data_IF_257760304382
#
_entry.id   IF_257760304382
#
_cell.length_a   1.000
_cell.length_b   1.000
_cell.length_c   1.000
_cell.angle_alpha   90.00
_cell.angle_beta   90.00
_cell.angle_gamma   90.00
#
_symmetry.space_group_name_H-M   'P 1'
#
loop_
_entity.id
_entity.type
_entity.pdbx_description
1 polymer ?
#
# COMPACT_ATOMS: atom_id res chain seq x y z
N UNK A 1 -14.34 -17.45 -24.44
CA UNK A 1 -14.87 -16.37 -23.68
C UNK A 1 -14.39 -16.17 -22.64
N UNK A 2 -15.15 -17.33 -21.69
CA UNK A 2 -14.71 -17.18 -19.87
C UNK A 2 -13.31 -17.45 -19.53
N UNK A 3 -12.87 -18.70 -20.27
CA UNK A 3 -10.71 -18.59 -20.45
C UNK A 3 -10.33 -17.94 -20.89
N UNK A 4 -10.42 -17.09 -21.78
CA UNK A 4 -9.78 -15.58 -22.20
C UNK A 4 -9.99 -14.57 -21.13
N UNK A 5 -10.31 -14.40 -20.57
CA UNK A 5 -11.14 -13.63 -19.50
C UNK A 5 -9.77 -13.66 -17.97
N UNK A 6 -10.17 -15.39 -17.70
CA UNK A 6 -9.30 -16.10 -16.52
C UNK A 6 -7.99 -16.03 -16.86
N UNK A 7 -7.54 -15.71 -18.08
CA UNK A 7 -5.78 -15.81 -18.79
C UNK A 7 -5.12 -14.29 -18.44
N UNK A 8 -6.17 -13.80 -18.67
CA UNK A 8 -5.84 -12.18 -18.91
C UNK A 8 -5.95 -11.77 -17.33
N UNK A 9 -6.88 -11.99 -16.58
CA UNK A 9 -6.93 -11.44 -15.36
C UNK A 9 -5.90 -12.38 -14.48
N UNK A 10 -5.07 -13.44 -14.62
CA UNK A 10 -3.72 -13.69 -14.25
C UNK A 10 -2.46 -13.11 -14.95
N UNK A 11 -2.31 -13.07 -15.96
CA UNK A 11 -1.37 -12.00 -16.19
C UNK A 11 -1.41 -11.18 -15.54
N UNK A 12 -3.04 -10.34 -15.77
CA UNK A 12 -2.90 -8.71 -15.07
C UNK A 12 -2.12 -8.74 -13.68
N UNK A 13 -2.30 -9.63 -12.64
CA UNK A 13 -1.93 -9.97 -11.49
C UNK A 13 -0.57 -10.26 -11.42
N UNK A 14 0.07 -11.15 -12.32
CA UNK A 14 1.44 -11.33 -12.35
C UNK A 14 2.48 -10.05 -12.79
N UNK A 15 1.66 -9.12 -14.05
CA UNK A 15 2.31 -8.39 -14.41
C UNK A 15 2.59 -7.06 -12.82
N UNK A 16 1.18 -6.69 -12.35
CA UNK A 16 1.21 -5.87 -11.00
C UNK A 16 2.08 -6.26 -10.53
N UNK A 17 2.61 -7.60 -9.80
CA UNK A 17 3.40 -8.21 -8.90
C UNK A 17 4.94 -7.75 -9.32
N UNK A 18 4.87 -7.44 -10.86
CA UNK A 18 6.27 -6.94 -11.46
C UNK A 18 6.24 -5.71 -11.48
N UNK A 19 5.16 -4.97 -10.81
CA UNK A 19 5.46 -3.25 -11.20
C UNK A 19 5.04 -2.87 -12.23
N UNK A 20 4.63 -3.28 -13.52
CA UNK A 20 4.32 -2.90 -14.63
C UNK A 20 2.82 -2.98 -14.84
N UNK A 21 2.75 -1.31 -13.87
CA UNK A 21 1.06 -0.94 -13.95
C UNK A 21 -0.11 -0.83 -15.11
N UNK A 22 0.70 -0.16 -16.62
CA UNK A 22 0.68 -0.03 -17.94
C UNK A 22 -0.04 -1.43 -18.17
N UNK A 23 0.86 -2.38 -18.42
CA UNK A 23 0.33 -3.60 -18.69
C UNK A 23 -0.79 -4.63 -17.74
N UNK A 24 -0.76 -4.31 -16.38
CA UNK A 24 -1.62 -5.29 -15.51
C UNK A 24 -2.72 -4.52 -15.49
N UNK A 25 -2.74 -2.52 -15.51
CA UNK A 25 -4.07 -2.67 -15.80
C UNK A 25 -4.45 -2.43 -17.42
N UNK A 26 -4.29 -2.36 -18.64
CA UNK A 26 -4.27 -3.05 -19.90
C UNK A 26 -5.76 -4.42 -19.91
N UNK A 27 -4.77 -5.30 -19.11
CA UNK A 27 -5.16 -6.58 -19.63
C UNK A 27 -6.53 -6.60 -18.42
N UNK A 28 -5.94 -6.23 -17.69
CA UNK A 28 -7.52 -6.31 -16.22
C UNK A 28 -8.41 -5.54 -16.69
N UNK A 29 -8.71 -4.89 -17.60
CA UNK A 29 -9.62 -4.05 -18.31
C UNK A 29 -10.14 -4.82 -19.23
N UNK A 30 -9.05 -6.06 -20.28
CA UNK A 30 -9.32 -6.53 -21.27
C UNK A 30 -10.50 -7.88 -20.28
N UNK A 31 -10.16 -8.56 -19.17
CA UNK A 31 -10.63 -9.09 -18.73
C UNK A 31 -12.06 -8.46 -18.18
N UNK A 32 -12.19 -7.57 -17.24
CA UNK A 32 -13.54 -7.06 -17.26
C UNK A 32 -14.53 -6.57 -18.50
N UNK A 33 -14.16 -6.58 -19.53
CA UNK A 33 -15.25 -6.60 -20.76
C UNK A 33 -15.51 -8.02 -21.05
N UNK A 34 -14.63 -8.81 -20.88
CA UNK A 34 -15.04 -10.07 -21.26
C UNK A 34 -15.73 -10.88 -20.58
N UNK A 35 -15.90 -10.50 -19.56
CA UNK A 35 -16.61 -11.29 -17.81
C UNK A 35 -18.06 -10.49 -18.26
N UNK A 36 -19.09 -11.57 -18.01
CA UNK A 36 -20.53 -10.98 -17.96
C UNK A 36 -20.50 -10.54 -16.64
N UNK A 37 -20.91 -9.53 -16.53
CA UNK A 37 -21.74 -7.88 -15.79
C UNK A 37 -22.18 -9.14 -14.22
N UNK A 38 -21.71 -8.46 -13.28
CA UNK A 38 -22.24 -9.18 -11.80
C UNK A 38 -21.83 -10.82 -11.64
N UNK A 39 -21.03 -11.18 -12.61
CA UNK A 39 -20.80 -12.70 -12.23
C UNK A 39 -19.20 -12.75 -10.88
N UNK A 40 -18.51 -13.84 -10.81
CA UNK A 40 -18.07 -13.65 -9.80
C UNK A 40 -16.39 -13.38 -10.89
N UNK A 41 -16.41 -13.78 -12.52
CA UNK A 41 -15.08 -13.29 -12.54
C UNK A 41 -15.09 -11.48 -13.20
N UNK A 42 -16.04 -10.98 -13.37
CA UNK A 42 -16.78 -9.80 -12.86
C UNK A 42 -15.75 -8.96 -12.12
N UNK A 43 -16.33 -9.20 -11.01
CA UNK A 43 -16.07 -9.23 -9.77
C UNK A 43 -14.86 -8.94 -9.14
N UNK A 44 -14.14 -10.07 -9.57
CA UNK A 44 -12.52 -10.30 -9.87
C UNK A 44 -12.08 -9.11 -10.47
N UNK A 45 -12.94 -8.84 -11.62
CA UNK A 45 -11.93 -7.74 -12.37
C UNK A 45 -11.86 -6.46 -11.84
N UNK A 46 -13.12 -6.28 -11.24
CA UNK A 46 -13.21 -4.73 -10.86
C UNK A 46 -12.36 -4.94 -8.96
N UNK A 47 -12.42 -5.52 -8.55
CA UNK A 47 -11.30 -6.02 -7.56
C UNK A 47 -9.83 -5.79 -7.55
N UNK A 48 -9.17 -6.65 -9.01
CA UNK A 48 -8.14 -6.42 -9.77
C UNK A 48 -7.64 -4.74 -9.64
N UNK A 49 -8.83 -3.89 -10.36
CA UNK A 49 -8.71 -2.40 -10.75
C UNK A 49 -8.69 -1.82 -10.14
N UNK A 50 -9.40 -1.95 -8.99
CA UNK A 50 -9.50 -1.32 -7.37
C UNK A 50 -8.10 -1.18 -7.58
N UNK A 51 -7.47 -2.44 -6.49
CA UNK A 51 -6.29 -2.34 -6.31
C UNK A 51 -5.20 -2.28 -7.05
N UNK A 52 -4.65 -2.49 -8.32
CA UNK A 52 -3.72 -1.90 -9.29
C UNK A 52 -3.78 -0.66 -9.42
N UNK A 53 -4.96 -0.04 -9.11
CA UNK A 53 -5.12 2.14 -9.68
C UNK A 53 -4.60 2.17 -8.27
N UNK A 54 -4.92 1.96 -7.14
CA UNK A 54 -4.22 2.26 -5.85
C UNK A 54 -2.60 2.16 -5.92
N UNK A 55 -2.37 1.05 -6.09
CA UNK A 55 -0.33 1.00 -6.17
C UNK A 55 -0.12 1.40 -7.25
N UNK A 56 -0.51 1.78 -8.35
CA UNK A 56 -0.39 2.95 -9.38
C UNK A 56 -0.12 3.85 -8.93
N UNK A 57 -1.21 4.47 -7.99
CA UNK A 57 -0.99 5.89 -7.39
C UNK A 57 -1.98 6.79 -7.76
N UNK A 58 -3.68 5.90 -8.81
CA UNK A 58 -4.24 6.64 -8.87
C UNK A 58 -6.00 6.73 -8.35
N UNK A 59 -5.62 7.25 -7.32
CA UNK A 59 -7.08 6.58 -6.00
C UNK A 59 -8.20 7.36 -6.84
N UNK A 60 -8.38 8.14 -7.43
CA UNK A 60 -9.75 8.16 -8.30
C UNK A 60 -10.01 7.73 -9.24
N UNK A 61 -9.10 6.95 -10.17
CA UNK A 61 -9.18 5.89 -11.08
C UNK A 61 -9.50 4.39 -10.28
N UNK A 62 -9.23 4.00 -9.09
CA UNK A 62 -9.25 3.04 -8.72
C UNK A 62 -10.96 2.87 -7.42
N UNK A 63 -11.62 4.33 -7.02
CA UNK A 63 -12.71 4.51 -6.48
C UNK A 63 -14.26 4.14 -7.61
N UNK A 64 -14.34 4.23 -8.57
CA UNK A 64 -14.95 3.46 -9.05
C UNK A 64 -15.42 2.36 -9.04
N UNK A 65 -14.21 1.66 -9.14
CA UNK A 65 -13.90 0.14 -9.34
C UNK A 65 -14.40 -0.53 -8.17
N UNK A 66 -13.54 -0.02 -7.08
CA UNK A 66 -13.83 -0.43 -5.61
C UNK A 66 -15.53 -0.31 -4.86
N UNK A 67 -15.73 0.63 -5.24
CA UNK A 67 -17.30 0.49 -5.25
C UNK A 67 -18.47 0.15 -5.60
N UNK A 68 -18.16 -0.01 -6.86
CA UNK A 68 -18.83 -1.12 -7.72
C UNK A 68 -18.78 -2.52 -7.32
N UNK A 69 -17.51 -2.90 -6.83
CA UNK A 69 -17.06 -4.41 -6.24
C UNK A 69 -18.07 -4.28 -4.88
N UNK A 70 -17.65 -3.46 -4.12
CA UNK A 70 -18.63 -3.21 -3.09
C UNK A 70 -20.20 -3.63 -2.98
N UNK A 71 -20.94 -3.27 -3.84
CA UNK A 71 -22.06 -2.63 -4.02
C UNK A 71 -22.66 -4.05 -4.57
N UNK A 72 -21.92 -4.99 -5.43
CA UNK A 72 -22.33 -6.31 -6.14
C UNK A 72 -21.73 -7.13 -5.10
N UNK A 73 -20.64 -6.77 -4.32
CA UNK A 73 -20.14 -8.43 -3.82
C UNK A 73 -20.98 -8.58 -2.24
N UNK A 74 -21.73 -7.59 -1.76
CA UNK A 74 -22.67 -7.80 -0.61
C UNK A 74 -23.56 -9.01 -0.69
N UNK A 75 -23.32 -9.80 0.62
CA UNK A 75 -23.73 -11.36 0.64
C UNK A 75 -23.11 -12.57 -0.38
N UNK A 76 -22.45 -12.18 -1.04
CA UNK A 76 -21.98 -13.25 -1.74
C UNK A 76 -21.10 -13.75 -1.46
N UNK A 77 -21.14 -15.36 -0.92
CA UNK A 77 -20.08 -15.86 0.03
C UNK A 77 -18.61 -16.41 -0.47
N UNK A 78 -18.53 -16.51 -2.02
CA UNK A 78 -17.39 -17.02 -2.90
C UNK A 78 -16.90 -15.45 -3.15
N UNK A 79 -16.86 -14.51 -2.59
CA UNK A 79 -16.07 -13.38 -2.94
C UNK A 79 -15.83 -12.81 -1.14
N UNK A 80 -15.82 -13.43 -0.24
CA UNK A 80 -15.74 -12.82 1.36
C UNK A 80 -14.30 -13.01 1.59
N UNK A 81 -13.21 -14.00 0.32
CA UNK A 81 -11.88 -14.02 0.48
C UNK A 81 -11.76 -12.52 0.22
N UNK A 82 -12.35 -12.40 -1.65
CA UNK A 82 -11.27 -11.12 -1.85
C UNK A 82 -11.73 -9.40 -1.06
N UNK A 83 -12.92 -9.46 -0.50
CA UNK A 83 -13.69 -8.23 0.05
C UNK A 83 -12.97 -7.54 0.43
N UNK A 84 -12.25 -8.06 2.00
CA UNK A 84 -11.07 -7.67 2.93
C UNK A 84 -10.08 -6.75 1.86
N UNK A 85 -9.51 -7.06 1.18
CA UNK A 85 -8.85 -6.24 -0.05
C UNK A 85 -9.55 -5.02 -0.68
N UNK A 86 -10.40 -5.35 -1.08
CA UNK A 86 -11.37 -3.86 -1.68
C UNK A 86 -11.54 -3.15 -1.01
N UNK A 87 -11.54 -3.32 0.75
CA UNK A 87 -12.09 -2.70 2.13
C UNK A 87 -10.68 -1.83 2.36
N UNK A 88 -9.92 -2.69 2.04
CA UNK A 88 -8.51 -2.09 2.35
C UNK A 88 -8.08 -1.11 0.84
N UNK A 89 -7.99 -1.47 -0.32
CA UNK A 89 -8.33 -0.57 -0.87
C UNK A 89 -8.87 0.81 -1.08
N UNK A 90 -10.12 0.89 -0.22
CA UNK A 90 -11.10 2.02 0.34
C UNK A 90 -10.45 2.93 1.00
N UNK A 91 -9.34 1.83 2.11
CA UNK A 91 -8.60 2.63 3.00
C UNK A 91 -7.23 3.28 2.23
N UNK A 92 -6.60 2.67 1.63
CA UNK A 92 -5.79 3.39 0.66
C UNK A 92 -6.09 4.71 -0.03
N UNK A 93 -7.07 4.50 -1.11
CA UNK A 93 -7.37 5.92 -1.73
C UNK A 93 -7.72 7.11 -0.93
N UNK A 94 -8.39 6.02 0.41
CA UNK A 94 -8.56 7.51 1.65
C UNK A 94 -6.87 8.16 2.25
N UNK A 95 -5.74 7.24 1.81
CA UNK A 95 -5.00 7.83 2.25
C UNK A 95 -4.09 8.22 1.38
N UNK A 96 -4.59 8.03 0.46
CA UNK A 96 -3.72 9.03 -0.78
C UNK A 96 -4.39 10.02 -0.98
N UNK A 97 -5.52 10.32 -0.73
CA UNK A 97 -6.58 11.65 -0.94
C UNK A 97 -5.79 12.43 0.78
N UNK A 98 -4.84 12.20 1.53
CA UNK A 98 -4.87 12.82 2.62
C UNK A 98 -5.89 12.75 3.81
N UNK A 99 -7.00 12.25 4.06
CA UNK A 99 -8.26 11.67 4.71
C UNK A 99 -7.49 10.43 5.81
N UNK A 100 -6.26 11.00 6.26
CA UNK A 100 -5.84 9.49 7.02
C UNK A 100 -6.36 9.38 8.03
N UNK A 101 -7.72 9.40 8.92
CA UNK A 101 -8.30 8.87 9.66
C UNK A 101 -9.72 8.63 9.30
N UNK A 102 -9.88 8.73 8.31
CA UNK A 102 -10.78 8.00 7.41
C UNK A 102 -10.12 6.55 6.73
N UNK A 103 -8.65 6.47 6.10
CA UNK A 103 -8.32 5.54 6.30
C UNK A 103 -7.76 5.11 7.03
N UNK A 104 -7.58 4.98 8.45
CA UNK A 104 -7.90 4.11 9.59
C UNK A 104 -9.02 3.21 9.77
N UNK A 105 -10.18 3.89 9.16
CA UNK A 105 -11.09 3.96 9.47
C UNK A 105 -11.43 2.52 8.58
N UNK A 106 -11.29 2.46 7.19
CA UNK A 106 -11.26 1.40 6.09
C UNK A 106 -10.29 0.71 6.67
N UNK A 107 -9.12 0.39 7.05
CA UNK A 107 -8.15 -0.56 6.84
C UNK A 107 -8.71 -1.02 8.65
N UNK A 108 -9.13 -0.75 9.24
CA UNK A 108 -9.71 -1.07 10.50
C UNK A 108 -11.18 -2.18 10.56
N UNK A 109 -11.75 -1.62 9.50
CA UNK A 109 -13.09 -2.50 8.63
C UNK A 109 -12.04 -4.00 7.89
N UNK A 110 -10.98 -3.09 7.00
CA UNK A 110 -10.65 -4.45 6.43
C UNK A 110 -9.58 -5.60 7.58
N UNK A 111 -9.14 -5.48 8.08
CA UNK A 111 -8.46 -5.68 9.27
C UNK A 111 -9.21 -6.85 10.11
N UNK A 112 -10.37 -6.34 10.22
CA UNK A 112 -11.41 -7.25 11.10
C UNK A 112 -11.66 -8.53 10.08
N UNK A 113 -11.74 -8.30 9.03
CA UNK A 113 -12.27 -8.65 8.23
C UNK A 113 -11.19 -9.95 7.72
N UNK A 114 -10.02 -9.56 7.97
CA UNK A 114 -9.22 -10.63 7.54
C UNK A 114 -9.12 -11.38 8.94
N UNK A 115 -9.03 -11.22 10.16
CA UNK A 115 -9.05 -11.81 11.40
C UNK A 115 -10.29 -13.04 11.66
N UNK A 116 -11.49 -12.39 10.96
CA UNK A 116 -12.53 -13.35 10.95
C UNK A 116 -12.29 -14.40 9.87
N UNK A 117 -11.56 -14.47 8.96
CA UNK A 117 -10.88 -15.40 8.32
C UNK A 117 -9.68 -16.28 8.23
N UNK A 118 -9.26 -16.00 9.46
CA UNK A 118 -8.09 -16.76 10.04
C UNK A 118 -6.65 -15.97 8.87
N UNK A 119 -6.65 -14.74 8.45
CA UNK A 119 -5.92 -14.75 7.34
C UNK A 119 -5.03 -13.41 7.93
N UNK A 120 -3.99 -14.20 9.33
CA UNK A 120 -3.43 -13.38 10.29
C UNK A 120 -2.14 -12.67 9.30
N UNK A 121 -1.60 -13.20 8.32
CA UNK A 121 -0.47 -12.12 7.70
C UNK A 121 -1.07 -10.94 6.68
N UNK A 122 -2.22 -11.08 6.24
CA UNK A 122 -3.00 -9.93 5.72
C UNK A 122 -3.45 -8.71 7.12
N UNK A 123 -3.66 -9.64 8.11
CA UNK A 123 -4.38 -8.45 9.39
C UNK A 123 -3.09 -8.08 9.54
N UNK A 124 -1.65 -8.60 9.86
CA UNK A 124 -0.43 -7.92 10.22
C UNK A 124 -0.29 -6.76 9.19
N UNK A 125 -0.18 -7.24 8.04
CA UNK A 125 0.08 -5.93 7.01
C UNK A 125 -1.02 -4.62 7.12
N UNK A 126 -2.47 -5.43 7.08
CA UNK A 126 -3.48 -4.49 7.49
C UNK A 126 -2.96 -3.33 8.74
N UNK A 127 -2.64 -4.14 9.84
CA UNK A 127 -1.86 -3.17 11.09
C UNK A 127 -0.97 -1.95 10.70
N UNK A 128 -0.13 -2.56 9.78
CA UNK A 128 1.07 -1.49 9.41
C UNK A 128 0.25 -0.55 8.35
N UNK A 129 -0.61 -0.51 7.84
CA UNK A 129 -1.61 0.32 7.05
C UNK A 129 -2.13 1.31 8.15
N UNK A 130 -2.45 1.05 8.86
CA UNK A 130 -3.16 2.13 10.05
C UNK A 130 -2.41 2.44 10.87
N UNK A 131 -1.44 2.08 11.11
CA UNK A 131 -0.51 2.62 11.67
C UNK A 131 0.52 3.71 11.05
N UNK A 132 0.78 3.75 10.05
CA UNK A 132 1.37 4.82 9.70
C UNK A 132 0.02 5.71 8.77
N UNK A 133 -1.29 5.70 8.95
CA UNK A 133 -2.44 6.75 8.50
C UNK A 133 -2.54 7.47 9.87
N UNK A 134 -2.20 6.46 10.97
CA UNK A 134 -2.21 7.32 12.48
C UNK A 134 -1.15 8.43 12.75
N UNK A 135 0.15 7.33 11.95
CA UNK A 135 1.43 8.43 12.60
C UNK A 135 1.06 9.76 11.39
N UNK A 136 0.99 9.59 10.37
CA UNK A 136 0.44 10.54 9.82
C UNK A 136 -0.76 11.34 10.18
N UNK A 137 -1.75 10.71 10.81
CA UNK A 137 -2.70 12.05 11.32
C UNK A 137 -1.99 12.29 12.72
N UNK A 138 -1.13 12.14 13.25
CA UNK A 138 -0.67 13.07 14.49
C UNK A 138 -0.94 12.06 15.39
N UNK A 139 -0.62 10.77 15.71
CA UNK A 139 -0.87 10.05 16.54
C UNK A 139 -0.03 8.81 16.99
N UNK A 140 1.30 9.02 17.10
CA UNK A 140 2.13 7.81 16.86
C UNK A 140 2.10 7.15 18.29
N UNK A 141 1.72 7.80 19.11
CA UNK A 141 1.62 6.41 20.46
C UNK A 141 0.34 5.37 20.13
N UNK A 142 -0.69 5.73 19.08
CA UNK A 142 -2.10 4.86 19.01
C UNK A 142 -1.35 3.67 17.80
N UNK A 143 -0.89 4.24 16.77
CA UNK A 143 0.00 3.81 15.64
C UNK A 143 0.83 3.06 16.10
N UNK A 144 1.63 3.00 17.55
CA UNK A 144 2.40 1.65 17.59
C UNK A 144 1.29 0.54 18.71
N UNK A 145 0.15 1.13 19.61
CA UNK A 145 -0.87 0.55 20.00
C UNK A 145 -1.75 -0.48 18.92
N UNK A 146 -1.72 -0.36 17.76
CA UNK A 146 -2.49 -0.69 16.43
C UNK A 146 -1.48 -1.83 15.80
N UNK A 147 -0.38 -1.68 15.79
CA UNK A 147 1.18 -2.27 15.12
C UNK A 147 1.09 -3.96 15.39
N UNK A 148 0.68 -4.44 14.62
CA UNK A 148 0.85 -5.91 15.09
C UNK A 148 2.58 -6.10 15.25
N UNK A 149 2.67 -7.32 16.41
CA UNK A 149 4.24 -7.18 17.12
C UNK A 149 4.89 -8.07 15.92
N UNK A 150 6.18 -7.65 15.51
CA UNK A 150 7.13 -7.95 14.80
C UNK A 150 7.06 -9.29 14.16
N UNK A 151 6.91 -10.28 15.55
CA UNK A 151 6.72 -12.01 14.86
C UNK A 151 5.55 -12.19 14.03
N UNK A 152 4.41 -11.44 14.08
CA UNK A 152 2.92 -11.40 13.41
C UNK A 152 3.36 -11.46 11.70
N UNK A 153 4.61 -10.84 11.30
CA UNK A 153 5.00 -10.90 9.86
C UNK A 153 6.11 -11.76 9.50
N UNK A 154 5.69 -12.42 8.28
CA UNK A 154 6.92 -13.30 7.96
C UNK A 154 8.27 -12.36 7.72
N UNK A 155 8.90 -13.23 7.18
CA UNK A 155 10.57 -12.69 7.42
C UNK A 155 10.54 -12.08 5.87
N UNK A 156 10.08 -12.15 4.96
CA UNK A 156 10.01 -11.77 3.41
C UNK A 156 9.37 -10.23 3.83
N UNK A 157 8.04 -9.91 5.16
CA UNK A 157 7.64 -8.90 5.16
C UNK A 157 7.95 -8.11 6.49
N UNK A 158 9.35 -8.72 6.91
CA UNK A 158 9.90 -7.70 7.79
C UNK A 158 9.92 -6.65 7.81
N UNK A 159 10.49 -5.95 6.83
CA UNK A 159 10.78 -4.49 6.50
C UNK A 159 9.34 -3.74 6.70
N UNK A 160 7.60 -3.92 6.25
CA UNK A 160 6.41 -3.87 6.52
C UNK A 160 6.77 -3.35 8.66
N UNK A 161 6.90 -4.35 8.93
CA UNK A 161 6.75 -3.20 10.43
C UNK A 161 8.19 -2.45 11.36
N UNK A 162 9.03 -3.08 9.96
CA UNK A 162 10.03 -1.98 10.82
C UNK A 162 10.14 -0.56 9.77
N UNK A 163 9.81 -0.47 8.78
CA UNK A 163 9.31 0.73 8.16
C UNK A 163 8.23 1.49 8.84
N UNK A 164 7.16 0.96 9.23
CA UNK A 164 6.12 1.58 10.30
C UNK A 164 6.76 2.13 11.63
N UNK A 165 7.95 0.90 12.25
CA UNK A 165 8.18 1.59 13.26
C UNK A 165 9.00 2.98 13.26
N UNK A 166 9.78 3.09 12.22
CA UNK A 166 10.73 4.11 11.78
C UNK A 166 9.93 5.24 11.83
N UNK A 167 8.48 5.17 11.00
CA UNK A 167 7.94 6.45 10.84
C UNK A 167 7.25 6.76 12.25
N UNK A 168 6.66 5.52 13.33
CA UNK A 168 6.87 5.90 14.65
C UNK A 168 7.41 6.79 15.23
N UNK A 169 8.82 6.56 14.98
CA UNK A 169 9.45 6.76 16.09
C UNK A 169 10.16 8.15 15.25
N UNK A 170 10.09 8.38 13.98
CA UNK A 170 10.17 9.65 13.59
C UNK A 170 9.17 10.70 13.99
N UNK A 171 8.01 10.44 14.11
CA UNK A 171 7.01 10.81 14.84
C UNK A 171 7.41 11.58 16.25
N UNK A 172 7.63 10.94 16.80
CA UNK A 172 7.96 11.03 18.13
C UNK A 172 9.28 11.74 18.36
N UNK A 173 10.12 11.97 17.12
CA UNK A 173 11.54 12.74 17.47
C UNK A 173 12.68 12.06 17.80
N UNK A 174 12.62 10.58 17.68
CA UNK A 174 13.55 9.94 18.12
C UNK A 174 14.45 9.44 17.21
N UNK A 175 15.08 10.52 16.89
CA UNK A 175 16.19 10.47 15.98
C UNK A 175 17.16 9.29 15.50
N UNK A 176 17.74 8.83 16.61
CA UNK A 176 18.89 7.96 16.43
C UNK A 176 18.39 6.88 16.48
N UNK A 177 17.00 6.00 17.01
CA UNK A 177 16.03 5.01 16.90
C UNK A 177 15.91 4.95 15.29
N UNK A 178 15.04 6.09 14.98
CA UNK A 178 14.42 6.17 13.44
C UNK A 178 15.27 5.75 11.96
N UNK A 179 16.76 6.41 12.70
CA UNK A 179 17.87 5.49 11.84
C UNK A 179 17.93 4.38 11.47
N UNK A 180 18.56 3.87 12.98
CA UNK A 180 18.63 1.88 13.23
C UNK A 180 17.40 1.64 12.42
N UNK A 181 16.51 2.02 13.34
CA UNK A 181 15.26 1.05 12.32
C UNK A 181 14.91 1.36 10.96
N UNK A 182 15.10 2.40 10.41
CA UNK A 182 15.06 2.94 8.89
C UNK A 182 16.02 1.91 8.37
N UNK A 183 17.07 1.81 8.63
CA UNK A 183 18.20 0.95 8.22
C UNK A 183 18.08 -0.21 8.24
N UNK A 184 17.34 -0.95 9.26
CA UNK A 184 16.75 -2.56 9.45
C UNK A 184 15.46 -2.45 8.33
N UNK A 185 14.89 -1.09 7.82
CA UNK A 185 13.82 -1.15 6.88
C UNK A 185 13.87 -1.49 5.44
N UNK A 186 15.50 -0.77 5.41
CA UNK A 186 15.61 -0.86 3.48
C UNK A 186 17.05 -1.63 3.30
N UNK A 187 17.37 -2.80 4.28
CA UNK A 187 18.44 -3.87 4.15
C UNK A 187 17.79 -4.68 3.72
N UNK A 188 16.31 -4.97 3.41
CA UNK A 188 15.50 -6.65 3.60
C UNK A 188 15.34 -6.06 1.85
N UNK A 189 16.26 -7.19 1.45
CA UNK A 189 16.09 -8.24 -0.26
C UNK A 189 14.84 -8.52 -0.64
N UNK A 190 14.65 -8.26 -1.98
CA UNK A 190 13.67 -8.89 -2.15
C UNK A 190 12.09 -8.20 -2.03
N UNK A 191 12.09 -7.11 -1.89
CA UNK A 191 10.82 -5.91 -1.73
C UNK A 191 10.34 -6.29 -2.97
N UNK A 192 9.06 -6.02 -2.84
CA UNK A 192 7.84 -5.82 -3.59
C UNK A 192 7.76 -4.46 -4.76
N UNK A 193 7.27 -4.61 -5.23
CA UNK A 193 7.60 -3.35 -6.32
C UNK A 193 6.53 -2.26 -5.36
N UNK A 194 5.47 -2.31 -5.16
CA UNK A 194 4.18 -1.91 -4.34
C UNK A 194 4.56 -1.37 -3.45
N UNK A 195 5.95 -1.87 -2.49
CA UNK A 195 6.48 -1.26 -1.21
C UNK A 195 7.12 -0.64 -1.37
N UNK A 196 8.27 -0.47 -2.52
CA UNK A 196 8.92 0.84 -2.72
C UNK A 196 8.65 2.54 -2.20
N UNK A 197 7.10 2.45 -1.93
CA UNK A 197 6.65 3.54 -1.56
C UNK A 197 6.93 3.79 -0.17
N UNK A 198 7.03 2.89 0.68
CA UNK A 198 7.15 3.12 2.17
C UNK A 198 8.65 3.01 1.98
N UNK A 199 9.80 2.36 1.24
CA UNK A 199 10.94 2.41 1.08
C UNK A 199 11.49 4.09 0.86
N UNK A 200 10.61 4.54 0.02
CA UNK A 200 11.04 6.17 -0.34
C UNK A 200 10.76 7.05 0.89
N UNK A 201 9.69 6.64 1.61
CA UNK A 201 8.86 7.53 2.87
C UNK A 201 10.14 7.31 4.21
N UNK A 202 10.42 5.98 4.22
CA UNK A 202 11.62 5.67 4.86
C UNK A 202 12.72 6.59 4.81
N UNK A 203 13.43 6.12 3.97
CA UNK A 203 14.49 7.06 3.20
C UNK A 203 14.87 8.33 3.62
N UNK A 204 12.93 9.40 3.16
CA UNK A 204 13.30 10.59 3.79
C UNK A 204 13.06 10.86 5.36
N UNK A 205 12.49 9.81 5.70
CA UNK A 205 12.84 9.72 7.61
C UNK A 205 14.37 10.05 7.96
N UNK A 206 15.20 9.29 7.56
CA UNK A 206 16.42 8.90 7.32
C UNK A 206 17.27 10.19 6.89
N UNK A 207 16.61 10.84 5.95
CA UNK A 207 17.23 12.19 5.47
C UNK A 207 17.04 13.39 6.69
N UNK A 208 15.76 13.85 6.88
CA UNK A 208 15.85 14.06 8.40
C UNK A 208 16.27 14.07 9.48
N UNK A 209 16.17 12.86 9.63
CA UNK A 209 16.87 12.81 10.79
C UNK A 209 18.39 12.92 10.83
N UNK A 210 19.35 12.84 9.47
CA UNK A 210 20.69 12.94 9.67
C UNK A 210 20.62 14.53 9.61
N UNK A 211 19.67 14.93 8.75
CA UNK A 211 19.70 16.11 8.99
C UNK A 211 19.85 17.34 10.08
N UNK A 212 18.93 16.89 10.40
CA UNK A 212 18.67 17.11 12.38
C UNK A 212 19.99 16.96 12.98
N UNK A 213 21.10 16.05 13.04
CA UNK A 213 21.85 15.85 13.59
C UNK A 213 23.25 16.11 12.65
N UNK A 214 22.92 17.47 12.18
CA UNK A 214 24.11 18.09 10.70
C UNK A 214 24.92 17.23 9.84
N UNK A 215 24.63 15.89 9.98
CA UNK A 215 25.10 15.11 8.94
C UNK A 215 24.30 14.95 7.44
N UNK A 216 24.76 16.62 6.98
CA UNK A 216 24.06 16.82 5.51
C UNK A 216 24.50 15.84 4.45
N UNK A 217 25.46 15.41 4.19
CA UNK A 217 26.38 14.65 3.47
C UNK A 217 25.21 13.08 3.11
N UNK A 218 25.11 12.50 4.66
CA UNK A 218 23.93 11.38 4.62
C UNK A 218 22.40 11.87 4.62
N UNK A 219 22.37 13.00 5.07
CA UNK A 219 20.77 13.21 4.70
C UNK A 219 20.75 13.74 3.11
N UNK A 220 22.24 14.10 2.31
CA UNK A 220 21.44 14.58 0.98
C UNK A 220 21.30 12.68 0.19
N UNK A 221 22.09 11.92 0.46
CA UNK A 221 22.60 10.63 0.20
C UNK A 221 20.81 9.92 0.45
N UNK A 222 20.39 10.04 1.62
CA UNK A 222 19.02 9.28 1.99
C UNK A 222 17.91 10.00 0.64
N UNK A 223 18.43 11.24 0.34
CA UNK A 223 17.21 11.92 -0.23
C UNK A 223 17.39 11.38 -2.13
N UNK A 224 18.76 11.50 -2.02
CA UNK A 224 18.95 10.88 -3.46
C UNK A 224 18.33 9.25 -3.73
N UNK A 225 18.23 8.55 -2.84
CA UNK A 225 17.84 6.88 -2.27
C UNK A 225 16.51 7.01 -2.45
N UNK A 226 15.27 7.95 -1.93
CA UNK A 226 14.30 8.41 -1.83
C UNK A 226 13.74 8.42 -3.26
N UNK A 227 14.23 9.12 -4.23
CA UNK A 227 14.42 9.47 -5.47
C UNK A 227 14.34 8.39 -6.87
N UNK A 228 15.38 7.94 -6.04
CA UNK A 228 15.53 6.10 -6.82
C UNK A 228 14.38 5.49 -6.62
N UNK A 229 13.82 5.01 -5.62
CA UNK A 229 13.12 4.40 -4.97
C UNK A 229 11.41 4.91 -5.92
N UNK A 230 11.08 6.21 -5.76
CA UNK A 230 9.80 6.96 -6.55
C UNK A 230 10.44 6.92 -8.00
N UNK A 231 11.86 6.66 -8.56
CA UNK A 231 11.59 6.64 -9.96
C UNK A 231 11.79 4.59 -10.84
N UNK A 232 11.68 3.99 -9.84
CA UNK A 232 11.50 2.30 -10.08
C UNK A 232 9.87 1.90 -10.17
N UNK A 233 9.38 3.31 -9.71
CA UNK A 233 7.39 3.04 -9.75
C UNK A 233 6.88 3.79 -10.99
N UNK A 234 7.53 3.82 -11.72
CA UNK A 234 7.31 4.95 -13.35
C UNK A 234 6.53 6.09 -12.35
N UNK A 235 6.65 6.63 -11.45
CA UNK A 235 5.61 7.97 -10.83
C UNK A 235 6.39 8.90 -11.72
N UNK A 236 6.25 9.80 -12.27
CA UNK A 236 6.32 10.75 -12.97
C UNK A 236 6.12 12.46 -11.89
N UNK A 237 6.00 12.07 -10.44
CA UNK A 237 6.04 12.90 -9.91
C UNK A 237 6.90 12.72 -8.31
N UNK A 238 8.67 12.97 -8.47
CA UNK A 238 8.98 13.17 -7.59
C UNK A 238 8.95 14.44 -7.38
N UNK A 239 7.85 15.19 -6.61
CA UNK A 239 8.57 16.70 -5.88
C UNK A 239 9.09 16.04 -4.91
N UNK A 240 10.32 16.76 -4.44
CA UNK A 240 11.38 16.79 -3.22
C UNK A 240 11.19 17.16 -2.13
N UNK A 241 10.67 16.31 -0.63
CA UNK A 241 10.10 17.44 -0.07
C UNK A 241 11.32 18.07 0.19
N UNK A 242 11.12 19.15 0.32
CA UNK A 242 11.90 20.35 0.88
C UNK A 242 12.25 19.94 2.11
N UNK A 243 13.62 20.21 2.30
CA UNK A 243 14.50 20.27 3.72
C UNK A 243 14.19 21.80 4.07
N UNK A 244 12.79 22.52 3.51
CA UNK A 244 12.77 24.03 4.01
C UNK A 244 11.66 24.06 5.46
N UNK A 245 12.10 23.47 6.76
CA UNK A 245 11.00 24.18 7.80
C UNK A 245 11.19 25.65 7.95
N UNK A 246 11.72 26.74 7.21
CA UNK A 246 11.59 28.23 7.08
C UNK A 246 10.06 29.03 6.68
N UNK A 247 9.54 28.28 6.21
CA UNK A 247 8.19 29.07 5.48
C UNK A 247 6.86 28.64 6.65
N UNK A 248 6.51 29.49 7.51
CA UNK A 248 5.43 29.10 8.61
C UNK A 248 4.58 28.40 8.24
N UNK A 249 3.81 27.51 8.68
CA UNK A 249 2.32 27.62 9.27
C UNK A 249 1.17 27.44 8.07
N UNK A 250 1.53 27.08 7.14
CA UNK A 250 0.60 26.38 5.94
C UNK A 250 1.44 24.97 5.41
N UNK A 251 -0.05 24.56 4.95
CA UNK A 251 -0.58 23.11 4.64
C UNK A 251 0.48 22.88 2.95
N UNK A 252 1.65 22.17 3.74
CA UNK A 252 3.09 21.88 2.61
C UNK A 252 2.58 20.97 1.61
N UNK A 253 2.00 21.34 0.09
CA UNK A 253 1.66 20.46 -0.95
C UNK A 253 2.75 19.14 -0.67
N UNK A 254 1.87 17.78 -0.53
CA UNK A 254 3.00 16.81 -0.39
C UNK A 254 2.79 15.87 -1.51
N UNK A 255 4.37 15.82 -1.92
CA UNK A 255 5.08 14.94 -2.79
C UNK A 255 4.22 13.83 -2.75
N UNK A 256 3.75 12.67 -3.37
CA UNK A 256 3.53 11.55 -4.07
C UNK A 256 2.65 11.15 -2.67
N UNK A 257 1.05 10.90 -2.57
CA UNK A 257 0.79 9.90 -1.77
C UNK A 257 0.45 8.25 -1.99
N UNK A 258 0.90 7.72 -2.97
CA UNK A 258 0.77 6.90 -3.48
C UNK A 258 1.04 5.47 -2.77
N UNK A 259 0.37 4.93 -1.59
CA UNK A 259 0.22 4.15 -0.75
C UNK A 259 -0.56 2.75 -1.73
N UNK A 260 0.38 1.95 -1.75
CA UNK A 260 -0.61 0.74 -2.38
C UNK A 260 -0.30 -0.50 -1.70
N UNK A 261 -0.35 -1.33 -0.89
CA UNK A 261 -0.19 -2.62 -0.81
C UNK A 261 -1.56 -2.89 -0.79
N UNK A 262 -2.66 -2.82 -1.59
CA UNK A 262 -3.89 -3.75 -1.89
C UNK A 262 -3.53 -5.10 -1.82
N UNK A 263 -2.40 -5.86 -2.52
CA UNK A 263 -1.69 -6.87 -2.21
C UNK A 263 -2.32 -8.20 -2.84
N UNK A 264 -2.70 -8.01 -4.33
CA UNK A 264 -3.00 -9.39 -5.44
C UNK A 264 -2.31 -10.61 -5.05
N UNK A 265 -2.14 -11.28 -3.92
CA UNK A 265 -1.87 -12.53 -3.64
C UNK A 265 -2.83 -13.20 -3.22
N UNK A 266 -3.88 -13.03 -3.64
CA UNK A 266 -4.82 -14.21 -3.73
C UNK A 266 -4.50 -15.24 -5.05
N UNK A 267 -3.85 -16.22 -5.01
CA UNK A 267 -4.10 -17.51 -5.51
C UNK A 267 -5.81 -17.25 -6.34
N UNK A 268 -5.55 -17.04 -7.24
CA UNK A 268 -7.20 -16.84 -8.05
C UNK A 268 -7.84 -18.41 -7.66
N UNK A 269 -9.14 -17.78 -7.81
CA UNK A 269 -10.21 -18.93 -7.19
C UNK A 269 -10.02 -20.09 -8.28
N UNK A 270 -9.42 -19.65 -9.88
CA UNK A 270 -9.27 -20.60 -11.06
C UNK A 270 -7.53 -21.38 -11.15
N UNK A 271 -6.90 -21.24 -9.99
CA UNK A 271 -5.79 -22.11 -9.55
C UNK A 271 -6.32 -22.96 -9.03
N UNK A 272 -7.08 -23.66 -8.47
CA UNK A 272 -7.80 -24.65 -7.83
C UNK A 272 -9.00 -25.28 -8.80
N UNK A 273 -9.03 -25.73 -9.58
CA UNK A 273 -10.17 -26.62 -10.48
C UNK A 273 -10.99 -26.55 -9.78
N UNK A 274 -11.99 -25.36 -9.61
CA UNK A 274 -13.48 -25.76 -8.98
C UNK A 274 -14.35 -24.74 -10.05
N UNK A 275 -15.36 -26.28 -10.95
CA UNK A 275 -15.96 -25.49 -11.96
C UNK A 275 -17.06 -24.41 -11.28
#
# INVERSE_FOLDING_TARGET
MPQDARILGTLSVQLAAEGRWQDALHTAHACLRLAEPGSVLYLWALHMLACTYVDAGLPQRARPYAQAYLRQAAGNPQLASYTPFVVRAMGHIAYQEHRFLSAFRWYKKAHALFCRQGDHVQAAVTSHNMAWALTRAGRPHRAREVLAPRHAFPAELAYLFDGAMAAILAAEGRLSDTIQRGHEALSAAGRRAHDLVDAAEVALFLARAYWRLREHGAASAWISRAAEFAALQGWRFVDVLHLNERAGGGEVPHAASPRGSANLHHRGCFTTGIA
#
